data_IF_013295245910
#
_entry.id   IF_013295245910
#
_cell.length_a   1.000
_cell.length_b   1.000
_cell.length_c   1.000
_cell.angle_alpha   90.00
_cell.angle_beta   90.00
_cell.angle_gamma   90.00
#
_symmetry.space_group_name_H-M   'P 1'
#
loop_
_entity.id
_entity.type
_entity.pdbx_description
1 polymer ?
#
# COMPACT_ATOMS: atom_id res chain seq x y z
N UNK A 1 1.02 -7.71 16.56
CA UNK A 1 -0.12 -7.75 15.95
C UNK A 1 -1.17 -7.45 16.85
N UNK A 2 -2.66 -7.41 16.04
CA UNK A 2 -3.63 -7.35 17.15
C UNK A 2 -4.67 -8.65 17.29
N UNK A 3 -5.90 -8.06 17.57
CA UNK A 3 -6.87 -9.21 17.99
C UNK A 3 -7.28 -10.01 16.38
N UNK A 4 -7.27 -9.33 15.48
CA UNK A 4 -7.98 -10.20 14.22
C UNK A 4 -6.67 -10.87 13.39
N UNK A 5 -7.06 -10.84 12.17
CA UNK A 5 -5.99 -11.25 10.65
C UNK A 5 -4.98 -9.96 10.56
N UNK A 6 -3.55 -10.74 10.69
CA UNK A 6 -2.55 -9.89 10.01
C UNK A 6 -1.89 -10.25 8.86
N UNK A 7 -1.56 -9.64 7.65
CA UNK A 7 -0.80 -10.58 6.46
C UNK A 7 0.09 -9.28 6.77
N UNK A 8 2.01 -9.93 6.66
CA UNK A 8 3.47 -8.84 6.23
C UNK A 8 3.06 -9.29 4.56
N UNK A 9 3.36 -8.57 3.45
CA UNK A 9 3.44 -8.43 2.56
C UNK A 9 4.67 -7.71 1.75
N UNK A 10 5.54 -7.11 2.40
CA UNK A 10 6.80 -6.78 2.20
C UNK A 10 7.75 -6.08 3.44
N UNK A 11 8.83 -6.24 3.31
CA UNK A 11 10.35 -5.39 4.19
C UNK A 11 11.27 -5.21 3.81
N UNK A 12 12.15 -4.23 4.05
CA UNK A 12 13.36 -3.79 3.75
C UNK A 12 13.97 -3.30 5.18
N UNK A 13 15.30 -3.52 4.95
CA UNK A 13 16.31 -2.83 6.12
C UNK A 13 16.69 -1.19 5.63
N UNK A 14 16.22 -0.48 6.86
CA UNK A 14 16.59 1.00 6.73
C UNK A 14 18.43 1.11 6.65
N UNK A 15 19.08 2.39 6.80
CA UNK A 15 19.95 2.75 6.78
C UNK A 15 20.72 2.33 8.32
N UNK A 16 20.06 2.39 9.28
CA UNK A 16 20.24 1.94 10.46
C UNK A 16 20.13 0.58 10.59
N UNK A 17 20.00 -0.43 9.57
CA UNK A 17 19.40 -1.63 10.20
C UNK A 17 18.12 -2.17 10.91
N UNK A 18 17.67 -1.28 10.79
CA UNK A 18 16.11 -1.66 11.50
C UNK A 18 15.02 -2.01 10.13
N UNK A 19 14.43 -2.71 10.61
CA UNK A 19 13.45 -3.65 9.69
C UNK A 19 12.19 -2.43 9.27
N UNK A 20 11.90 -2.33 8.32
CA UNK A 20 10.53 -1.29 7.74
C UNK A 20 9.65 -2.29 7.27
N UNK A 21 8.25 -2.68 7.83
CA UNK A 21 7.48 -3.54 7.04
C UNK A 21 5.99 -3.23 6.83
N UNK A 22 5.85 -3.27 5.94
CA UNK A 22 4.16 -3.24 5.11
C UNK A 22 3.40 -4.48 5.47
N UNK A 23 2.33 -4.28 5.64
CA UNK A 23 1.37 -5.61 6.42
C UNK A 23 0.11 -4.64 5.74
N UNK A 24 -0.81 -5.89 6.02
CA UNK A 24 -2.16 -5.65 6.12
C UNK A 24 -2.81 -6.26 7.68
N UNK A 25 -3.98 -5.25 8.11
CA UNK A 25 -4.71 -5.68 9.30
C UNK A 25 -5.85 -5.17 9.40
N UNK A 26 -7.03 -6.33 9.77
CA UNK A 26 -8.24 -6.40 10.25
C UNK A 26 -8.51 -5.67 12.02
N UNK A 27 -7.44 -5.48 12.52
CA UNK A 27 -7.24 -5.25 13.91
C UNK A 27 -7.23 -3.76 14.12
N UNK A 28 -8.09 -3.18 14.94
CA UNK A 28 -8.34 -1.64 15.14
C UNK A 28 -7.20 -1.82 16.86
N UNK A 29 -7.23 -2.64 17.09
CA UNK A 29 -5.91 -2.64 17.76
C UNK A 29 -4.42 -2.98 17.72
N UNK A 30 -4.29 -2.93 16.41
CA UNK A 30 -2.88 -2.99 15.64
C UNK A 30 -1.78 -2.38 16.74
N UNK A 31 -1.13 -2.39 17.50
CA UNK A 31 -0.06 -1.59 17.65
C UNK A 31 0.41 -0.10 16.96
N UNK A 32 0.00 0.89 17.10
CA UNK A 32 0.55 1.81 16.20
C UNK A 32 1.26 3.09 17.42
N UNK A 33 2.05 4.09 17.32
CA UNK A 33 2.82 5.07 18.33
C UNK A 33 2.35 6.61 17.82
N UNK A 34 2.09 7.38 19.14
CA UNK A 34 1.48 8.39 18.89
C UNK A 34 2.46 9.45 18.00
N UNK A 35 1.54 9.87 17.62
CA UNK A 35 2.23 11.03 16.59
C UNK A 35 2.26 10.62 15.10
N UNK A 36 1.93 9.34 15.30
CA UNK A 36 2.01 8.59 13.75
C UNK A 36 1.33 9.62 12.49
N UNK A 37 1.35 9.16 11.26
CA UNK A 37 0.59 9.60 10.31
C UNK A 37 -1.49 9.57 10.73
N UNK A 38 -1.13 8.22 10.52
CA UNK A 38 -3.00 7.54 10.91
C UNK A 38 -2.61 6.97 12.60
N UNK A 39 -3.39 7.37 13.36
CA UNK A 39 -3.67 6.60 14.69
C UNK A 39 -4.99 5.51 14.67
N UNK A 40 -5.64 5.55 13.50
CA UNK A 40 -6.74 5.44 13.61
C UNK A 40 -7.01 4.39 12.63
N UNK A 41 -7.90 3.27 13.03
CA UNK A 41 -8.06 2.04 11.85
C UNK A 41 -9.66 2.32 11.15
N UNK A 42 -9.25 2.56 9.85
CA UNK A 42 -10.65 2.38 9.05
C UNK A 42 -11.05 1.80 8.68
N UNK A 43 -10.96 0.57 8.10
CA UNK A 43 -11.26 -0.80 8.10
C UNK A 43 -11.98 -0.84 6.44
N UNK A 44 -12.96 -1.56 6.78
CA UNK A 44 -14.12 -1.86 5.55
C UNK A 44 -15.32 -2.68 5.66
N UNK A 45 -15.87 -3.10 4.75
CA UNK A 45 -16.57 -4.06 4.63
C UNK A 45 -15.82 -5.67 4.80
N UNK A 46 -16.48 -6.96 5.74
CA UNK A 46 -16.75 -7.87 5.45
C UNK A 46 -16.01 -8.55 4.16
N UNK A 47 -14.09 -9.14 4.44
CA UNK A 47 -13.65 -9.72 3.15
C UNK A 47 -13.14 -10.88 3.72
N UNK A 48 -13.28 -11.65 2.30
CA UNK A 48 -13.22 -13.34 2.48
C UNK A 48 -11.71 -13.54 1.53
N UNK A 49 -10.74 -13.63 1.49
CA UNK A 49 -9.69 -13.89 0.47
C UNK A 49 -9.48 -15.55 0.71
N UNK A 50 -9.84 -15.42 -0.66
CA UNK A 50 -10.38 -17.00 -1.02
C UNK A 50 -8.79 -17.69 -1.15
N UNK A 51 -8.07 -17.48 -1.59
CA UNK A 51 -7.23 -18.05 -2.14
C UNK A 51 -5.63 -18.59 -1.03
N UNK A 52 -5.85 -17.54 0.34
CA UNK A 52 -5.30 -17.10 1.55
C UNK A 52 -5.98 -18.07 2.93
N UNK A 53 -7.30 -18.45 2.30
CA UNK A 53 -8.04 -18.66 3.87
C UNK A 53 -8.18 -17.78 4.75
N UNK A 54 -8.13 -16.89 4.15
CA UNK A 54 -8.65 -15.76 5.45
C UNK A 54 -9.19 -14.47 5.35
N UNK A 55 -10.00 -14.43 6.63
CA UNK A 55 -11.11 -12.97 6.59
C UNK A 55 -10.55 -12.28 7.46
N UNK A 56 -11.04 -10.75 6.93
CA UNK A 56 -10.73 -9.58 7.19
C UNK A 56 -12.41 -9.39 7.61
N UNK A 57 -12.64 -9.39 8.78
CA UNK A 57 -13.80 -9.31 9.82
C UNK A 57 -14.50 -8.34 10.01
N UNK A 58 -13.71 -7.10 10.11
CA UNK A 58 -13.53 -5.47 9.90
C UNK A 58 -13.03 -4.51 8.68
N UNK A 59 -13.20 -5.44 7.40
CA UNK A 59 -12.52 -4.90 6.48
C UNK A 59 -10.85 -4.85 7.00
N UNK A 60 -10.41 -3.78 5.91
CA UNK A 60 -8.75 -4.23 5.94
C UNK A 60 -8.08 -2.83 5.44
N UNK A 61 -6.71 -2.04 6.44
CA UNK A 61 -6.13 -1.08 6.49
C UNK A 61 -4.73 -2.20 6.48
N UNK A 62 -3.97 -1.21 5.40
CA UNK A 62 -2.53 -1.22 5.59
C UNK A 62 -1.68 -0.83 7.18
N UNK A 63 -0.87 -1.55 7.28
CA UNK A 63 -0.08 -1.32 8.76
C UNK A 63 1.36 -1.45 7.86
N UNK A 64 1.85 0.64 8.43
CA UNK A 64 3.19 0.53 8.60
C UNK A 64 4.28 0.64 9.56
N UNK A 65 5.01 -0.17 10.05
CA UNK A 65 5.89 -0.22 10.96
C UNK A 65 7.32 -0.26 11.00
N UNK A 66 8.10 0.12 11.57
CA UNK A 66 9.58 0.21 11.93
C UNK A 66 10.08 -0.60 13.14
N UNK A 67 10.64 -1.73 13.47
CA UNK A 67 11.27 -2.74 14.59
C UNK A 67 12.82 -2.33 14.13
N UNK A 68 13.21 -2.14 15.47
CA UNK A 68 14.85 -2.11 15.92
C UNK A 68 15.09 -3.45 14.91
N UNK A 69 16.76 -3.29 14.58
CA UNK A 69 17.26 -4.07 14.25
C UNK A 69 17.46 -5.72 14.78
N UNK A 70 16.90 -5.62 16.19
CA UNK A 70 17.19 -6.86 16.34
C UNK A 70 15.65 -7.39 16.73
N UNK A 71 14.85 -6.75 15.89
CA UNK A 71 13.27 -7.09 16.18
C UNK A 71 12.96 -7.07 17.70
N UNK A 72 12.90 -6.27 18.36
CA UNK A 72 12.64 -6.27 20.04
C UNK A 72 11.39 -5.09 20.27
N UNK A 73 11.92 -4.40 19.34
CA UNK A 73 11.29 -2.81 20.04
C UNK A 73 10.28 -2.34 18.46
N UNK A 74 9.30 -1.93 18.78
CA UNK A 74 8.63 -1.55 18.13
C UNK A 74 8.57 0.00 18.15
N UNK A 75 9.24 0.73 17.47
CA UNK A 75 9.95 1.97 17.10
C UNK A 75 9.14 3.21 16.58
N UNK A 76 8.26 3.11 15.45
CA UNK A 76 6.73 3.47 14.70
C UNK A 76 6.25 2.72 14.19
N UNK A 77 4.86 3.03 13.91
CA UNK A 77 3.82 2.29 13.30
C UNK A 77 2.75 2.66 13.14
N UNK A 78 2.37 3.00 11.83
CA UNK A 78 1.32 3.96 11.46
C UNK A 78 0.32 2.45 10.72
N UNK A 79 -1.75 3.57 10.84
CA UNK A 79 -2.25 2.50 9.71
C UNK A 79 -2.33 3.45 8.65
N UNK A 80 -2.66 3.10 7.41
CA UNK A 80 -2.52 3.82 6.65
C UNK A 80 -3.77 2.90 5.56
N UNK A 81 -4.97 3.92 5.36
CA UNK A 81 -6.21 3.17 4.46
C UNK A 81 -7.36 4.38 4.55
N UNK A 82 -8.32 4.02 4.22
CA UNK A 82 -9.42 4.50 4.12
C UNK A 82 -10.81 4.00 4.58
N UNK A 83 -12.07 4.23 4.10
CA UNK A 83 -13.02 3.74 4.58
C UNK A 83 -13.28 2.22 3.60
N UNK A 84 -12.58 1.72 3.18
CA UNK A 84 -12.69 0.60 2.04
C UNK A 84 -11.95 -0.39 2.92
N UNK A 85 -11.66 -1.12 2.32
CA UNK A 85 -10.67 -2.35 1.71
C UNK A 85 -9.52 -2.07 1.57
N UNK A 86 -8.48 -1.30 2.27
CA UNK A 86 -7.08 -1.30 1.46
C UNK A 86 -6.18 -2.26 1.79
N UNK A 87 -4.65 -2.74 1.34
CA UNK A 87 -3.82 -3.32 1.29
C UNK A 87 -4.08 -4.61 0.50
N UNK A 88 -5.23 -5.01 -0.05
CA UNK A 88 -4.99 -6.69 -0.40
C UNK A 88 -5.82 -6.22 -2.32
N UNK A 89 -5.48 -7.38 -2.98
CA UNK A 89 -5.80 -7.06 -4.22
C UNK A 89 -6.55 -8.25 -4.10
N UNK A 90 -7.96 -7.90 -4.75
CA UNK A 90 -9.28 -8.75 -4.63
C UNK A 90 -9.95 -9.08 -6.39
N UNK A 91 -9.20 -8.60 -6.78
CA UNK A 91 -9.74 -8.37 -8.44
C UNK A 91 -9.39 -9.31 -9.33
N UNK A 92 -7.83 -8.97 -9.08
CA UNK A 92 -6.70 -9.09 -10.18
C UNK A 92 -5.58 -10.41 -9.54
N UNK A 93 -6.54 -11.36 -8.81
CA UNK A 93 -6.16 -12.68 -8.36
C UNK A 93 -6.02 -13.56 -9.78
N UNK A 94 -4.90 -14.23 -9.74
CA UNK A 94 -4.64 -15.33 -11.04
C UNK A 94 -3.57 -16.19 -10.71
N UNK A 95 -3.01 -15.93 -9.64
CA UNK A 95 -1.71 -16.98 -9.18
C UNK A 95 -2.36 -16.77 -7.75
N UNK A 96 -1.56 -18.17 -6.84
CA UNK A 96 -1.89 -17.98 -5.54
C UNK A 96 -0.54 -16.76 -4.84
N UNK A 97 -0.90 -16.44 -3.94
CA UNK A 97 -0.36 -15.17 -2.92
C UNK A 97 -0.62 -13.82 -4.05
N UNK A 98 -1.68 -13.67 -4.94
CA UNK A 98 -1.69 -12.62 -5.43
C UNK A 98 -2.73 -11.26 -4.42
N UNK A 99 -3.48 -12.01 -3.80
CA UNK A 99 -4.39 -11.29 -2.93
C UNK A 99 -3.59 -10.56 -1.77
N UNK A 100 -2.18 -10.94 -1.33
CA UNK A 100 -1.35 -10.07 -0.36
C UNK A 100 -0.33 -9.67 -0.92
N UNK A 101 -0.57 -8.91 -2.17
CA UNK A 101 1.05 -7.87 -2.82
C UNK A 101 0.92 -6.96 -2.52
N UNK A 102 2.04 -6.31 -2.40
CA UNK A 102 2.39 -4.91 -2.20
C UNK A 102 3.91 -4.66 -1.72
N UNK A 103 4.17 -3.64 -1.92
CA UNK A 103 5.66 -3.12 -1.47
C UNK A 103 6.16 -2.45 -0.77
N UNK A 104 7.30 -2.39 0.38
CA UNK A 104 7.89 -1.07 0.64
C UNK A 104 9.12 -1.31 0.74
N UNK A 105 9.66 0.13 0.23
CA UNK A 105 11.18 0.47 0.19
C UNK A 105 11.36 1.62 0.56
N UNK A 106 12.41 2.08 1.25
CA UNK A 106 13.08 3.02 1.61
C UNK A 106 14.18 3.66 1.10
N UNK A 107 14.64 5.19 0.59
CA UNK A 107 15.16 5.68 -0.50
C UNK A 107 16.58 5.92 1.16
N UNK A 108 17.76 6.76 0.89
CA UNK A 108 18.95 7.04 1.25
C UNK A 108 18.31 7.68 2.78
N UNK A 109 17.35 8.48 2.56
CA UNK A 109 17.12 9.30 3.63
C UNK A 109 16.02 8.09 4.88
N UNK A 110 15.60 7.60 4.55
CA UNK A 110 15.26 6.31 5.09
C UNK A 110 13.29 6.95 5.34
N UNK A 111 13.02 7.47 4.22
CA UNK A 111 12.07 7.70 3.72
C UNK A 111 10.77 6.84 3.17
N UNK A 112 10.09 6.78 3.43
CA UNK A 112 9.06 5.37 3.31
C UNK A 112 8.03 5.29 1.96
N UNK A 113 8.30 4.51 0.84
CA UNK A 113 7.79 4.89 -0.42
C UNK A 113 6.88 3.15 -0.16
N UNK A 114 5.34 3.32 -0.62
CA UNK A 114 4.88 2.02 -0.39
C UNK A 114 3.82 1.94 -1.82
N UNK A 115 3.91 0.88 -2.39
CA UNK A 115 2.99 0.81 -3.65
C UNK A 115 1.94 -0.65 -3.34
N UNK A 116 0.98 -0.68 -3.75
CA UNK A 116 -0.32 -1.09 -3.29
C UNK A 116 -1.73 -1.09 -3.81
N UNK A 117 -2.65 -2.08 -3.26
CA UNK A 117 -4.02 -1.57 -4.24
C UNK A 117 -5.26 -0.90 -2.79
N UNK A 118 -6.45 -0.35 -3.12
CA UNK A 118 -7.15 0.08 -2.53
C UNK A 118 -8.52 -0.12 -3.35
N UNK A 119 -9.74 -0.37 -2.25
CA UNK A 119 -11.31 0.00 -2.58
C UNK A 119 -11.81 1.00 -2.22
N UNK A 120 -10.85 1.43 -1.35
CA UNK A 120 -11.29 3.24 -0.70
C UNK A 120 -11.68 4.16 -1.48
N UNK A 121 -12.50 4.67 -1.38
CA UNK A 121 -12.71 5.93 -2.82
C UNK A 121 -12.53 7.28 -2.13
N UNK A 122 -11.75 7.31 -0.65
CA UNK A 122 -11.63 8.30 0.22
C UNK A 122 -10.05 7.96 0.84
N UNK A 123 -9.69 7.26 0.27
CA UNK A 123 -8.23 7.03 0.37
C UNK A 123 -6.84 8.09 0.44
N UNK A 124 -5.93 8.21 1.65
CA UNK A 124 -5.28 9.24 1.90
C UNK A 124 -4.55 9.80 0.64
N UNK A 125 -4.50 11.03 0.37
CA UNK A 125 -3.62 11.08 -1.32
C UNK A 125 -3.64 13.16 -0.63
N UNK A 126 -2.56 13.71 -1.58
CA UNK A 126 -2.34 14.97 -1.19
C UNK A 126 -2.30 15.59 -2.48
N UNK A 127 -2.55 17.61 -2.60
CA UNK A 127 -2.76 18.16 -3.27
C UNK A 127 -1.93 18.12 -4.25
N UNK A 128 -1.83 18.21 -6.04
CA UNK A 128 -1.04 17.99 -6.98
C UNK A 128 -0.31 16.44 -7.16
N UNK A 129 -1.29 15.80 -6.56
CA UNK A 129 -0.36 14.07 -7.02
C UNK A 129 -0.99 13.82 -8.29
N UNK A 130 -0.87 12.96 -8.90
CA UNK A 130 -1.52 12.62 -9.74
C UNK A 130 -2.88 11.90 -10.06
N UNK A 131 -3.28 11.65 -9.53
CA UNK A 131 -5.10 11.50 -8.77
C UNK A 131 -5.38 11.62 -7.22
N UNK A 132 -6.44 12.54 -6.90
CA UNK A 132 -6.45 12.46 -5.69
C UNK A 132 -8.36 11.94 -5.37
N UNK A 133 -8.44 11.55 -6.93
CA UNK A 133 -9.72 10.43 -6.63
C UNK A 133 -9.74 9.11 -7.20
N UNK A 134 -10.25 8.30 -6.75
CA UNK A 134 -10.32 6.65 -7.38
C UNK A 134 -10.41 6.75 -8.58
N UNK A 135 -10.69 5.86 -9.37
CA UNK A 135 -11.06 5.70 -10.87
C UNK A 135 -12.34 4.99 -11.07
N UNK A 136 -12.38 3.82 -10.22
CA UNK A 136 -13.44 2.83 -10.45
C UNK A 136 -13.53 1.94 -9.56
N UNK A 137 -13.12 0.82 -9.57
CA UNK A 137 -13.21 -0.49 -8.71
C UNK A 137 -12.46 -0.62 -7.89
N UNK A 138 -11.17 -1.67 -7.99
CA UNK A 138 -9.81 -1.89 -7.30
C UNK A 138 -9.13 -0.77 -7.77
N UNK A 139 -8.15 0.13 -7.03
CA UNK A 139 -7.03 1.03 -7.74
C UNK A 139 -5.67 0.62 -7.17
N UNK A 140 -4.94 0.88 -7.80
CA UNK A 140 -3.37 0.85 -7.50
C UNK A 140 -3.24 1.78 -6.87
N UNK A 141 -2.88 2.48 -5.53
CA UNK A 141 -1.62 3.60 -4.88
C UNK A 141 -0.53 3.49 -4.75
N UNK A 142 -0.33 4.52 -4.63
CA UNK A 142 1.64 4.80 -4.19
C UNK A 142 1.31 5.68 -3.20
N UNK A 143 2.14 5.63 -2.21
CA UNK A 143 2.66 6.79 -1.16
C UNK A 143 3.78 6.84 -1.18
N UNK A 144 4.19 8.33 -0.15
CA UNK A 144 5.73 8.70 -0.13
C UNK A 144 4.96 8.85 1.70
N UNK A 145 6.12 8.20 2.75
CA UNK A 145 5.82 8.64 3.92
C UNK A 145 7.36 9.07 4.50
N UNK A 146 7.15 10.22 5.58
CA UNK A 146 8.50 10.45 5.96
C UNK A 146 8.88 9.71 6.72
N UNK A 147 10.35 9.65 6.82
CA UNK A 147 11.25 8.49 7.89
C UNK A 147 10.39 8.14 9.21
N UNK A 148 10.16 8.84 10.06
CA UNK A 148 9.12 8.62 11.28
C UNK A 148 7.69 8.21 11.16
N UNK A 149 7.47 7.95 10.18
CA UNK A 149 5.83 7.53 9.79
C UNK A 149 4.80 8.67 10.22
N UNK A 150 5.03 9.64 10.48
CA UNK A 150 4.37 11.23 10.48
C UNK A 150 3.40 11.82 10.01
N UNK A 151 3.82 11.89 8.68
CA UNK A 151 3.44 12.70 7.87
C UNK A 151 3.75 12.10 5.98
N UNK A 152 2.19 11.97 5.93
CA UNK A 152 1.88 11.52 4.11
C UNK A 152 2.67 12.88 3.39
N UNK A 153 4.09 12.52 2.99
CA UNK A 153 4.62 13.83 1.70
C UNK A 153 3.61 13.52 0.77
N UNK A 154 3.28 12.69 0.30
CA UNK A 154 1.88 12.42 -0.90
C UNK A 154 2.13 10.82 -0.91
N UNK A 155 0.77 11.27 -1.99
CA UNK A 155 -0.24 9.93 -1.82
C UNK A 155 -1.42 10.21 -3.10
N UNK A 156 -1.26 8.86 -3.70
CA UNK A 156 -1.92 8.84 -5.19
C UNK A 156 -2.79 7.85 -5.85
N UNK A 157 -3.96 7.65 -6.08
CA UNK A 157 -4.33 6.81 -7.06
C UNK A 157 -3.55 6.76 -8.59
N UNK A 158 -3.42 5.37 -8.95
CA UNK A 158 -3.25 5.15 -10.03
C UNK A 158 -3.80 4.01 -10.87
N UNK A 159 -4.74 4.18 -11.59
CA UNK A 159 -5.55 3.31 -12.22
C UNK A 159 -6.25 3.70 -13.43
N UNK A 160 -7.29 3.01 -14.32
CA UNK A 160 -8.42 3.16 -14.88
C UNK A 160 -9.87 2.93 -14.13
N UNK A 161 -10.86 2.41 -15.44
CA UNK A 161 -12.17 2.61 -14.76
C UNK A 161 -12.26 0.55 -14.15
N UNK A 162 -11.71 0.03 -14.46
CA UNK A 162 -11.77 -1.51 -13.89
C UNK A 162 -10.68 -1.65 -12.90
N UNK A 163 -10.28 -2.70 -12.34
CA UNK A 163 -9.34 -2.92 -11.35
C UNK A 163 -7.74 -2.90 -11.92
N UNK A 164 -7.13 -2.60 -10.93
CA UNK A 164 -5.90 -2.22 -11.07
C UNK A 164 -5.18 -2.25 -9.55
N UNK A 165 -3.80 -2.60 -10.20
CA UNK A 165 -2.89 -2.63 -8.27
C UNK A 165 -1.25 -2.94 -8.85
N UNK A 166 -0.80 -2.35 -7.57
CA UNK A 166 0.86 -2.93 -7.56
C UNK A 166 1.16 -3.69 -6.68
N UNK A 167 2.01 -4.34 -7.56
CA UNK A 167 3.07 -5.65 -6.83
C UNK A 167 3.69 -5.26 -6.53
N UNK A 168 4.81 -4.14 -7.54
CA UNK A 168 6.90 -4.10 -6.78
C UNK A 168 6.39 -2.46 -7.48
N UNK A 169 7.30 -1.75 -6.26
CA UNK A 169 8.02 -0.84 -6.26
C UNK A 169 9.79 -0.48 -6.05
N UNK A 170 10.42 0.27 -7.03
CA UNK A 170 11.70 0.60 -6.84
C UNK A 170 11.28 2.34 -7.01
N UNK A 171 12.92 3.15 -6.10
CA UNK A 171 12.84 4.27 -6.13
C UNK A 171 14.68 4.84 -7.09
N UNK A 172 13.96 5.49 -7.78
CA UNK A 172 15.57 6.15 -8.32
C UNK A 172 16.50 6.64 -7.45
N UNK A 173 17.75 6.37 -7.26
CA UNK A 173 18.54 6.95 -6.32
C UNK A 173 19.11 7.72 -6.55
N UNK A 174 19.05 8.56 -7.63
CA UNK A 174 19.89 9.98 -8.26
C UNK A 174 18.29 11.18 -8.14
N UNK A 175 17.30 10.05 -8.89
CA UNK A 175 16.01 11.03 -9.42
C UNK A 175 15.00 11.65 -8.35
N UNK A 176 15.04 10.33 -7.38
CA UNK A 176 14.04 10.28 -6.07
C UNK A 176 12.80 9.32 -6.80
N UNK A 177 12.60 9.06 -8.19
CA UNK A 177 11.74 8.74 -9.08
C UNK A 177 11.32 7.33 -8.01
N UNK A 178 9.55 7.28 -8.07
CA UNK A 178 9.42 6.09 -7.66
C UNK A 178 8.70 5.30 -9.38
N UNK A 179 9.58 4.10 -9.42
CA UNK A 179 8.75 2.73 -10.07
C UNK A 179 8.01 1.92 -9.95
N UNK A 180 6.99 2.11 -10.54
CA UNK A 180 5.65 0.76 -10.51
C UNK A 180 5.44 -0.33 -10.83
N UNK A 181 5.32 -1.47 -11.16
CA UNK A 181 4.82 -2.40 -11.51
C UNK A 181 3.72 -3.13 -10.71
N UNK A 182 2.77 -3.44 -11.95
CA UNK A 182 1.18 -3.88 -11.17
C UNK A 182 0.60 -4.35 -12.31
N UNK A 183 -0.25 -5.41 -12.15
CA UNK A 183 -1.43 -5.65 -12.99
C UNK A 183 -2.57 -4.58 -13.46
N UNK A 184 -3.90 -4.75 -14.58
CA UNK A 184 -4.62 -3.96 -14.66
C UNK A 184 -5.55 -4.40 -15.84
N UNK A 185 -6.89 -4.27 -15.39
CA UNK A 185 -7.79 -4.76 -16.37
C UNK A 185 -8.81 -3.55 -17.11
N UNK A 186 -7.87 -2.49 -16.91
CA UNK A 186 -8.58 -0.84 -17.35
C UNK A 186 -7.99 -0.81 -18.48
N UNK A 187 -8.96 -0.36 -19.78
CA UNK A 187 -8.10 -0.40 -21.12
C UNK A 187 -7.97 1.46 -21.26
N UNK A 188 -8.44 1.67 -20.16
CA UNK A 188 -7.82 3.63 -20.40
C UNK A 188 -6.92 3.97 -19.62
N UNK A 189 -5.80 3.06 -19.37
CA UNK A 189 -4.70 3.62 -18.96
C UNK A 189 -4.22 4.75 -19.35
N UNK A 190 -3.79 6.01 -18.45
CA UNK A 190 -3.00 7.04 -19.52
C UNK A 190 -1.39 6.26 -19.69
N UNK A 191 -0.94 6.58 -21.02
CA UNK A 191 0.23 6.73 -21.62
C UNK A 191 0.31 7.82 -22.32
N UNK A 192 1.94 7.71 -21.75
CA UNK A 192 2.78 8.72 -22.25
C UNK A 192 3.47 8.17 -24.43
N UNK A 193 3.62 9.15 -24.85
CA UNK A 193 4.01 9.08 -26.29
C UNK A 193 4.99 8.21 -26.11
N UNK A 194 5.00 7.53 -26.99
CA UNK A 194 6.43 7.18 -27.34
C UNK A 194 6.85 5.35 -26.60
N UNK A 195 5.96 5.37 -25.58
CA UNK A 195 6.14 4.21 -24.69
C UNK A 195 5.84 3.02 -25.47
N UNK A 196 6.60 1.66 -25.10
CA UNK A 196 5.97 0.02 -25.61
C UNK A 196 4.82 -0.41 -25.37
N UNK A 197 3.73 -0.86 -25.91
CA UNK A 197 2.53 -1.18 -25.76
C UNK A 197 1.51 -0.14 -25.43
N UNK A 198 0.85 1.11 -25.76
CA UNK A 198 0.62 2.28 -25.51
C UNK A 198 -0.71 1.95 -25.32
N UNK A 199 -1.62 0.77 -25.45
CA UNK A 199 -2.87 -0.01 -25.41
C UNK A 199 -2.84 -0.57 -25.15
N UNK A 200 -4.12 -1.31 -24.21
CA UNK A 200 -4.23 -2.24 -23.06
C UNK A 200 -4.72 -3.65 -24.76
N UNK A 201 -4.28 -4.98 -24.46
CA UNK A 201 -4.32 -6.09 -25.14
C UNK A 201 -4.96 -6.97 -24.69
N UNK A 202 -5.25 -7.31 -23.44
CA UNK A 202 -5.98 -8.28 -22.92
C UNK A 202 -5.09 -9.25 -21.98
#
# INVERSE_FOLDING_TARGET
>A
GGTNTEIPHSMVVDSSGNLVVLATTSSSDFPVTVGSFDESFNGGPFLSVVNASLTFSTGSDMAIFRLNNAGTTLMQSTFLGGSGNDGLNVNLVYNYGDDIRGEVVVNDLDEVYIASSTLSTDFPTTPGSYSQTSFGGQDGVAVKLSSDLSTLDWGTYLGGTSSDGFYSLRVGSVSGDAYLCGGTQSTGLATTSGVIGPSYNG
#
